data_IF_978354715314
#
_entry.id   IF_978354715314
#
_cell.length_a   1.000
_cell.length_b   1.000
_cell.length_c   1.000
_cell.angle_alpha   90.00
_cell.angle_beta   90.00
_cell.angle_gamma   90.00
#
_symmetry.space_group_name_H-M   'P 1'
#
loop_
_entity.id
_entity.type
_entity.pdbx_description
1 polymer ?
#
# COMPACT_ATOMS: atom_id res chain seq x y z
N UNK A 1 -30.66 25.87 -19.76
CA UNK A 1 -29.51 25.10 -19.60
C UNK A 1 -29.43 23.77 -19.13
N UNK A 2 -29.58 22.50 -19.66
CA UNK A 2 -29.20 21.17 -18.67
C UNK A 2 -27.87 21.38 -19.11
N UNK A 3 -27.13 21.12 -17.65
CA UNK A 3 -26.00 20.57 -17.83
C UNK A 3 -25.89 19.29 -18.15
N UNK A 4 -25.62 18.53 -19.24
CA UNK A 4 -25.51 17.03 -19.96
C UNK A 4 -24.05 17.16 -19.84
N UNK A 5 -23.94 16.28 -18.56
CA UNK A 5 -22.30 15.68 -18.20
C UNK A 5 -21.94 14.58 -19.65
N UNK A 6 -21.44 15.04 -20.16
CA UNK A 6 -20.89 14.45 -21.29
C UNK A 6 -19.96 12.97 -20.82
N UNK A 7 -20.48 11.94 -20.16
CA UNK A 7 -19.82 10.55 -19.65
C UNK A 7 -18.68 10.36 -20.51
N UNK A 8 -17.21 10.88 -21.14
CA UNK A 8 -16.00 10.50 -21.53
C UNK A 8 -15.91 9.41 -21.19
N UNK A 9 -16.12 7.94 -21.23
CA UNK A 9 -15.48 6.46 -20.95
C UNK A 9 -14.67 6.41 -21.50
N UNK A 10 -13.71 5.93 -21.40
CA UNK A 10 -12.48 4.98 -21.98
C UNK A 10 -12.96 3.73 -21.79
N UNK A 11 -13.81 3.17 -22.52
CA UNK A 11 -14.41 1.68 -22.77
C UNK A 11 -13.32 0.86 -24.04
N UNK A 12 -12.44 -0.13 -22.53
CA UNK A 12 -11.96 -1.33 -23.20
C UNK A 12 -12.37 -2.90 -22.40
N UNK A 13 -13.10 -3.38 -23.10
CA UNK A 13 -13.67 -4.80 -23.06
C UNK A 13 -13.00 -5.98 -23.60
N UNK A 14 -11.99 -6.41 -23.57
CA UNK A 14 -11.39 -7.33 -24.11
C UNK A 14 -11.31 -8.49 -23.49
N UNK A 15 -11.92 -9.23 -23.82
CA UNK A 15 -12.08 -10.48 -22.99
C UNK A 15 -11.37 -11.70 -23.91
N UNK A 16 -9.82 -11.94 -23.93
CA UNK A 16 -9.24 -13.54 -24.57
C UNK A 16 -8.97 -13.87 -23.54
N UNK A 17 -9.22 -15.52 -24.10
CA UNK A 17 -8.32 -16.38 -23.06
C UNK A 17 -7.26 -17.38 -24.31
N UNK A 18 -6.36 -16.69 -23.47
CA UNK A 18 -4.89 -17.36 -23.79
C UNK A 18 -4.21 -17.94 -22.72
N UNK A 19 -2.94 -18.99 -23.41
CA UNK A 19 -2.26 -19.47 -22.31
C UNK A 19 -1.25 -18.64 -21.22
N UNK A 20 -0.96 -18.53 -20.34
CA UNK A 20 -0.96 -17.45 -18.78
C UNK A 20 0.84 -17.79 -19.19
N UNK A 21 1.06 -18.44 -19.92
CA UNK A 21 3.12 -17.95 -20.04
C UNK A 21 3.65 -17.60 -21.12
N UNK A 22 2.42 -17.40 -22.31
CA UNK A 22 2.80 -16.29 -23.30
C UNK A 22 2.18 -15.06 -22.59
N UNK A 23 1.08 -14.74 -22.25
CA UNK A 23 0.61 -13.78 -21.43
C UNK A 23 2.09 -13.08 -20.72
N UNK A 24 2.06 -13.64 -20.14
CA UNK A 24 3.66 -12.99 -19.58
C UNK A 24 4.51 -12.22 -19.68
N UNK A 25 5.46 -12.81 -20.74
CA UNK A 25 6.36 -12.48 -21.78
C UNK A 25 5.57 -11.56 -22.39
N UNK A 26 4.58 -11.23 -22.77
CA UNK A 26 4.03 -10.33 -23.48
C UNK A 26 3.91 -8.90 -22.61
N UNK A 27 3.43 -8.89 -21.67
CA UNK A 27 3.13 -7.94 -20.57
C UNK A 27 4.62 -7.32 -20.21
N UNK A 28 5.90 -8.43 -19.47
CA UNK A 28 6.47 -7.95 -19.35
C UNK A 28 7.53 -7.44 -20.62
N UNK A 29 7.51 -7.71 -21.93
CA UNK A 29 8.04 -6.95 -23.06
C UNK A 29 7.58 -5.78 -23.26
N UNK A 30 6.12 -5.05 -23.02
CA UNK A 30 5.52 -4.32 -23.17
C UNK A 30 5.91 -3.30 -21.84
N UNK A 31 6.44 -3.68 -20.85
CA UNK A 31 6.53 -3.47 -19.48
C UNK A 31 8.52 -2.61 -19.93
N UNK A 32 9.17 -3.48 -20.21
CA UNK A 32 10.23 -3.27 -20.83
C UNK A 32 10.51 -2.43 -21.82
N UNK A 33 9.72 -1.77 -22.83
CA UNK A 33 9.42 -1.13 -23.96
C UNK A 33 9.20 0.03 -23.23
N UNK A 34 7.41 0.52 -22.33
CA UNK A 34 7.32 1.77 -22.33
C UNK A 34 8.03 2.49 -20.82
N UNK A 35 8.57 1.48 -20.11
CA UNK A 35 8.98 1.86 -18.37
C UNK A 35 9.39 3.00 -18.86
N UNK A 36 10.77 3.31 -19.38
CA UNK A 36 11.29 4.71 -19.42
C UNK A 36 9.94 5.63 -19.75
N UNK A 37 9.19 5.67 -20.60
CA UNK A 37 8.11 6.49 -21.34
C UNK A 37 7.50 7.11 -19.81
N UNK A 38 7.04 5.84 -19.43
CA UNK A 38 5.88 5.85 -17.83
C UNK A 38 6.67 7.01 -16.84
N UNK A 39 7.98 6.61 -16.37
CA UNK A 39 8.79 7.24 -15.24
C UNK A 39 8.67 8.85 -16.16
N UNK A 40 8.82 9.26 -17.44
CA UNK A 40 9.55 10.23 -18.16
C UNK A 40 8.05 11.49 -17.59
N UNK A 41 6.82 10.40 -18.24
CA UNK A 41 5.69 11.13 -17.95
C UNK A 41 5.20 11.17 -16.78
N UNK A 42 5.29 10.59 -15.72
CA UNK A 42 5.15 10.97 -14.09
C UNK A 42 5.88 12.09 -13.86
N UNK A 43 7.17 12.05 -14.17
CA UNK A 43 7.67 13.56 -13.68
C UNK A 43 7.30 14.87 -14.48
N UNK A 44 6.52 14.43 -15.56
CA UNK A 44 6.21 15.84 -16.53
C UNK A 44 4.73 15.84 -15.74
N UNK A 45 4.02 15.01 -15.78
CA UNK A 45 2.61 15.46 -15.22
C UNK A 45 2.09 14.80 -13.88
N UNK A 46 2.88 14.35 -13.01
CA UNK A 46 2.56 13.58 -11.87
C UNK A 46 1.66 12.56 -11.45
N UNK A 47 1.74 12.07 -12.74
CA UNK A 47 0.61 10.71 -12.95
C UNK A 47 1.54 9.79 -12.54
N UNK A 48 1.39 8.64 -11.38
CA UNK A 48 2.17 7.44 -11.28
C UNK A 48 2.35 6.53 -11.95
N UNK A 49 4.08 6.84 -12.31
CA UNK A 49 4.36 5.61 -13.92
C UNK A 49 3.92 4.29 -13.76
N UNK A 50 3.47 3.60 -12.56
CA UNK A 50 2.59 2.45 -11.71
C UNK A 50 1.49 2.40 -12.63
N UNK A 51 0.50 3.51 -12.46
CA UNK A 51 -0.66 3.41 -12.90
C UNK A 51 -0.79 3.60 -14.52
N UNK A 52 0.24 4.63 -14.95
CA UNK A 52 0.52 4.65 -16.10
C UNK A 52 0.63 3.67 -17.16
N UNK A 53 1.60 2.59 -16.81
CA UNK A 53 1.71 1.39 -17.00
C UNK A 53 0.90 0.00 -17.34
N UNK A 54 0.33 0.21 -16.07
CA UNK A 54 -0.90 -0.49 -15.57
C UNK A 54 -1.92 -0.63 -16.22
N UNK A 55 -2.37 0.65 -16.86
CA UNK A 55 -3.67 1.28 -17.57
C UNK A 55 -2.84 1.10 -19.35
N UNK A 56 -1.80 1.30 -19.75
CA UNK A 56 -1.16 0.98 -21.01
C UNK A 56 -1.66 -0.74 -21.40
N UNK A 57 -1.01 -1.44 -20.44
CA UNK A 57 -1.21 -2.80 -20.90
C UNK A 57 -2.31 -3.59 -20.56
N UNK A 58 -3.43 -3.21 -19.68
CA UNK A 58 -4.71 -3.13 -19.29
C UNK A 58 -5.22 -2.75 -21.07
N UNK A 59 -5.31 -1.70 -21.43
CA UNK A 59 -6.13 -0.65 -22.41
C UNK A 59 -5.50 -1.70 -23.97
N UNK A 60 -4.53 -1.88 -23.89
CA UNK A 60 -3.89 -2.77 -25.56
C UNK A 60 -3.93 -4.24 -25.31
N UNK A 61 -4.04 -4.85 -24.14
CA UNK A 61 -3.78 -6.03 -24.55
C UNK A 61 -2.33 -6.38 -24.43
N UNK A 62 -1.42 -5.67 -23.51
CA UNK A 62 -0.01 -5.71 -23.42
C UNK A 62 1.03 -5.15 -25.21
N UNK A 63 -0.10 -4.43 -25.84
CA UNK A 63 0.72 -3.76 -27.36
C UNK A 63 -0.20 -5.01 -28.41
N UNK A 64 -0.69 -5.55 -28.10
CA UNK A 64 -1.31 -6.87 -29.03
C UNK A 64 -2.72 -6.64 -29.54
N UNK A 65 -3.48 -5.27 -29.16
CA UNK A 65 -5.21 -5.22 -29.49
C UNK A 65 -4.24 -4.39 -31.00
N UNK A 66 -5.77 -4.97 -32.18
CA UNK A 66 -5.81 -4.42 -33.40
C UNK A 66 -5.58 -2.47 -33.29
N UNK A 67 -6.61 -2.39 -32.36
CA UNK A 67 -6.60 -0.29 -31.81
C UNK A 67 -5.04 -0.07 -31.76
N UNK A 68 -3.88 -0.61 -31.05
CA UNK A 68 -2.64 0.13 -30.65
C UNK A 68 -1.88 -0.15 -32.19
N UNK A 69 -1.73 -1.38 -32.46
CA UNK A 69 -1.40 -1.75 -33.49
C UNK A 69 -1.59 -0.58 -34.77
N UNK A 70 -2.80 -0.30 -35.31
CA UNK A 70 -3.06 0.56 -36.57
C UNK A 70 -2.60 1.80 -35.93
N UNK A 71 -2.77 2.11 -35.03
CA UNK A 71 -2.91 3.83 -34.60
C UNK A 71 -1.88 4.34 -33.32
N UNK A 72 -1.02 3.57 -32.91
CA UNK A 72 -0.30 3.66 -31.62
C UNK A 72 -1.13 4.22 -30.53
N UNK A 73 -2.62 3.89 -30.59
CA UNK A 73 -3.38 4.63 -29.62
C UNK A 73 -3.42 3.32 -28.44
N UNK A 74 -2.50 4.13 -27.35
CA UNK A 74 -2.04 2.88 -25.72
C UNK A 74 -3.10 2.93 -25.39
N UNK A 75 -4.51 4.48 -25.27
CA UNK A 75 -4.94 4.20 -24.01
C UNK A 75 -6.53 5.13 -24.47
N UNK A 76 -6.69 4.41 -25.58
CA UNK A 76 -8.10 4.38 -26.22
C UNK A 76 -8.40 5.30 -26.74
N UNK A 77 -7.89 6.48 -26.68
CA UNK A 77 -8.39 8.03 -26.54
C UNK A 77 -9.34 8.35 -27.69
N UNK A 78 -10.57 8.78 -27.69
CA UNK A 78 -11.48 8.62 -28.60
C UNK A 78 -11.28 10.46 -29.16
N UNK A 79 -11.56 10.39 -31.06
CA UNK A 79 -11.58 11.64 -31.35
C UNK A 79 -12.95 12.47 -30.85
N UNK A 80 -12.38 13.62 -30.31
CA UNK A 80 -13.23 14.88 -29.97
C UNK A 80 -13.41 15.70 -30.58
N UNK A 81 -14.26 16.60 -30.83
CA UNK A 81 -14.97 17.72 -31.68
C UNK A 81 -13.49 18.62 -31.96
N UNK A 82 -12.45 18.47 -31.07
CA UNK A 82 -11.01 19.17 -31.33
C UNK A 82 -9.79 18.59 -31.79
N UNK A 83 -10.21 17.21 -32.22
CA UNK A 83 -8.91 16.18 -32.74
C UNK A 83 -8.75 16.84 -34.14
N UNK A 84 -7.67 17.15 -34.65
CA UNK A 84 -7.57 17.35 -36.10
C UNK A 84 -6.44 16.82 -36.48
N UNK A 85 -5.28 15.53 -36.06
CA UNK A 85 -4.52 14.67 -36.21
C UNK A 85 -5.20 13.16 -37.24
N UNK A 86 -4.48 12.58 -37.50
CA UNK A 86 -4.77 11.53 -37.98
C UNK A 86 -5.60 10.45 -37.19
N UNK A 87 -6.57 9.77 -37.31
CA UNK A 87 -7.68 9.01 -36.86
C UNK A 87 -7.74 7.73 -37.64
N UNK A 88 -8.17 6.71 -36.60
CA UNK A 88 -8.36 5.14 -37.23
C UNK A 88 -9.94 5.04 -36.52
N UNK A 89 -11.07 4.45 -37.82
CA UNK A 89 -12.13 3.63 -37.04
C UNK A 89 -12.34 2.66 -36.93
N UNK A 90 -12.63 2.28 -35.19
CA UNK A 90 -12.55 1.16 -34.49
C UNK A 90 -14.31 0.83 -34.19
N UNK A 91 -14.70 -0.43 -33.49
CA UNK A 91 -15.66 -0.74 -33.15
C UNK A 91 -15.75 -0.93 -31.70
N UNK A 92 -16.13 -0.51 -30.97
CA UNK A 92 -15.76 -0.63 -29.51
C UNK A 92 -17.19 -0.11 -28.56
N UNK A 93 -17.89 0.86 -28.62
CA UNK A 93 -19.22 1.37 -27.93
C UNK A 93 -20.25 1.47 -28.29
N UNK A 94 -19.51 1.73 -29.97
CA UNK A 94 -20.56 2.05 -31.55
C UNK A 94 -19.65 1.16 -32.40
N UNK A 95 -20.69 1.16 -33.35
CA UNK A 95 -19.58 0.56 -34.65
C UNK A 95 -19.03 2.01 -35.45
N UNK A 96 -17.88 1.72 -36.10
CA UNK A 96 -17.14 2.83 -36.52
C UNK A 96 -16.78 4.51 -35.68
N UNK A 97 -16.80 3.92 -34.42
CA UNK A 97 -15.87 4.76 -33.63
C UNK A 97 -14.53 5.42 -33.70
N UNK A 98 -14.32 6.40 -33.86
CA UNK A 98 -12.96 7.64 -34.24
C UNK A 98 -12.36 7.16 -33.22
N UNK A 99 -11.24 6.83 -32.93
CA UNK A 99 -9.70 7.05 -32.07
C UNK A 99 -9.07 7.59 -32.64
N UNK A 100 -8.11 8.63 -31.78
CA UNK A 100 -6.65 9.68 -32.25
C UNK A 100 -5.51 8.48 -32.64
N UNK A 101 -5.13 8.70 -33.77
CA UNK A 101 -3.85 8.14 -34.27
C UNK A 101 -2.37 8.77 -34.11
N UNK A 102 -1.57 8.53 -33.83
CA UNK A 102 -0.15 9.01 -33.26
C UNK A 102 0.79 8.25 -34.32
N UNK A 103 1.64 9.18 -34.45
CA UNK A 103 3.02 8.65 -34.99
C UNK A 103 4.12 8.18 -34.25
N UNK A 104 3.72 7.71 -32.78
CA UNK A 104 4.75 7.05 -32.04
C UNK A 104 3.93 6.67 -31.03
N UNK A 105 4.11 5.84 -29.99
CA UNK A 105 3.51 5.17 -28.56
C UNK A 105 3.72 6.61 -27.71
N UNK A 106 5.07 7.77 -27.95
CA UNK A 106 5.39 8.43 -26.75
C UNK A 106 4.35 9.57 -26.75
N UNK A 107 3.55 9.66 -28.10
CA UNK A 107 2.91 11.29 -28.30
C UNK A 107 1.09 10.63 -27.78
N UNK A 108 1.42 9.56 -27.79
CA UNK A 108 -0.20 8.28 -27.16
C UNK A 108 0.26 8.49 -25.54
N UNK A 109 1.30 8.20 -24.98
CA UNK A 109 1.17 8.23 -23.39
C UNK A 109 1.50 9.96 -23.37
N UNK A 110 1.80 10.80 -23.98
CA UNK A 110 1.42 12.55 -23.52
C UNK A 110 0.45 12.71 -23.79
N UNK A 111 -0.59 12.30 -24.74
CA UNK A 111 -1.28 13.18 -24.84
C UNK A 111 -2.46 12.16 -23.87
N UNK A 112 -1.92 11.08 -23.28
CA UNK A 112 -2.72 10.26 -22.60
C UNK A 112 -2.86 11.31 -20.92
N UNK A 113 -1.37 11.26 -20.70
CA UNK A 113 -1.25 12.58 -19.11
C UNK A 113 -1.62 14.01 -19.55
N UNK A 114 -1.47 14.61 -20.27
CA UNK A 114 -2.06 15.84 -21.01
C UNK A 114 -3.95 15.53 -20.46
N UNK A 115 -4.49 14.65 -21.38
CA UNK A 115 -5.78 14.21 -20.93
C UNK A 115 -6.49 14.16 -19.08
N UNK A 116 -5.08 13.27 -18.42
CA UNK A 116 -5.58 13.25 -17.42
C UNK A 116 -5.32 14.92 -16.53
N UNK A 117 -3.88 15.02 -16.94
CA UNK A 117 -3.99 16.68 -15.51
C UNK A 117 -4.67 17.55 -16.14
N UNK A 118 -4.74 17.63 -17.51
CA UNK A 118 -5.59 19.10 -18.10
C UNK A 118 -6.73 19.04 -17.82
N UNK A 119 -8.08 18.06 -17.35
CA UNK A 119 -9.36 17.59 -16.95
C UNK A 119 -9.72 17.80 -15.56
N UNK A 120 -10.29 18.86 -15.33
CA UNK A 120 -11.28 19.32 -13.89
C UNK A 120 -11.35 17.82 -12.98
N UNK A 121 -11.94 17.17 -14.42
CA UNK A 121 -12.66 15.72 -13.84
C UNK A 121 -11.52 14.50 -12.96
N UNK A 122 -10.37 14.92 -13.05
CA UNK A 122 -9.27 13.81 -12.34
C UNK A 122 -8.20 15.03 -11.78
N UNK A 123 -8.87 16.25 -10.92
CA UNK A 123 -7.70 16.89 -10.31
C UNK A 123 -7.82 16.86 -8.96
N UNK A 124 -8.83 16.06 -8.50
CA UNK A 124 -8.68 15.19 -6.88
C UNK A 124 -7.42 14.00 -6.69
N UNK A 125 -7.13 13.28 -7.97
CA UNK A 125 -6.11 12.15 -8.09
C UNK A 125 -4.90 12.85 -7.92
N UNK A 126 -4.42 13.86 -8.76
CA UNK A 126 -3.17 14.55 -8.14
C UNK A 126 -2.85 15.15 -6.76
N UNK A 127 -4.00 15.01 -5.66
CA UNK A 127 -3.53 15.53 -4.27
C UNK A 127 -3.36 14.39 -3.77
N UNK A 128 -3.24 12.82 -4.11
CA UNK A 128 -3.07 11.53 -3.48
C UNK A 128 -1.58 11.67 -3.86
N UNK A 129 -1.01 10.58 -2.70
CA UNK A 129 -0.08 10.36 -2.75
C UNK A 129 0.24 9.31 -4.39
N UNK A 130 1.37 9.68 -4.82
CA UNK A 130 1.77 8.83 -5.84
C UNK A 130 2.05 7.46 -5.86
N UNK A 131 2.96 6.74 -4.74
CA UNK A 131 2.59 5.39 -3.78
C UNK A 131 1.61 4.91 -3.66
N UNK A 132 -0.17 5.64 -3.58
CA UNK A 132 -0.87 5.18 -3.33
C UNK A 132 -1.99 4.66 -4.52
N UNK A 133 -1.01 3.57 -5.44
CA UNK A 133 -1.80 3.60 -6.66
C UNK A 133 -3.25 2.49 -6.86
N UNK A 134 -3.44 2.57 -5.40
CA UNK A 134 -4.88 1.52 -4.84
C UNK A 134 -5.77 2.65 -4.84
N UNK A 135 -5.85 3.91 -4.03
CA UNK A 135 -6.30 4.64 -4.44
C UNK A 135 -6.19 5.73 -5.65
N UNK A 136 -5.24 6.03 -6.45
CA UNK A 136 -5.54 6.27 -7.85
C UNK A 136 -6.27 5.28 -8.55
N UNK A 137 -6.25 4.31 -8.83
CA UNK A 137 -7.12 3.10 -9.24
C UNK A 137 -8.27 3.21 -8.91
N UNK A 138 -8.82 3.30 -8.05
CA UNK A 138 -10.37 3.49 -7.84
C UNK A 138 -10.97 4.71 -7.85
N UNK A 139 -9.97 6.28 -7.57
CA UNK A 139 -10.18 7.52 -8.42
C UNK A 139 -10.28 7.75 -9.52
N UNK A 140 -9.65 7.28 -10.49
CA UNK A 140 -9.70 7.17 -12.16
C UNK A 140 -10.80 6.54 -12.29
N UNK A 141 -11.56 5.36 -11.56
CA UNK A 141 -13.13 4.60 -11.55
C UNK A 141 -14.17 5.60 -11.13
N UNK A 142 -13.98 6.16 -10.02
CA UNK A 142 -14.52 7.23 -9.06
C UNK A 142 -14.92 8.43 -10.15
N UNK A 143 -14.16 8.90 -11.11
CA UNK A 143 -14.00 9.99 -11.97
C UNK A 143 -14.55 9.80 -13.04
N UNK A 144 -14.91 8.41 -13.53
CA UNK A 144 -15.60 7.74 -14.89
C UNK A 144 -14.63 7.87 -16.20
N UNK A 145 -13.41 7.13 -15.99
CA UNK A 145 -12.30 7.29 -16.63
C UNK A 145 -12.88 5.60 -17.54
N UNK A 146 -13.65 4.41 -16.85
CA UNK A 146 -13.44 3.23 -16.69
C UNK A 146 -15.31 3.08 -16.18
N UNK A 147 -15.90 2.07 -16.85
CA UNK A 147 -17.44 2.30 -16.69
C UNK A 147 -17.19 0.51 -15.71
N UNK A 148 -16.24 -0.14 -16.42
CA UNK A 148 -16.17 -1.49 -15.90
C UNK A 148 -15.74 -1.52 -14.20
N UNK A 149 -16.39 -2.66 -13.38
CA UNK A 149 -16.34 -2.45 -11.72
C UNK A 149 -15.55 -3.33 -11.35
N UNK A 150 -14.39 -4.05 -12.23
CA UNK A 150 -13.41 -4.72 -11.29
C UNK A 150 -11.78 -3.79 -11.92
N UNK A 151 -12.39 -2.34 -13.04
CA UNK A 151 -11.44 -1.96 -13.16
C UNK A 151 -10.37 -1.51 -12.08
N UNK A 152 -10.35 -1.25 -11.13
CA UNK A 152 -9.34 -0.93 -10.12
C UNK A 152 -8.56 -1.85 -9.77
N UNK A 153 -9.59 -2.91 -9.47
CA UNK A 153 -8.66 -4.18 -9.16
C UNK A 153 -7.73 -5.42 -9.77
N UNK A 154 -8.11 -4.67 -11.68
CA UNK A 154 -7.58 -5.04 -12.51
C UNK A 154 -5.94 -4.25 -12.30
N UNK A 155 -6.08 -2.94 -12.68
CA UNK A 155 -4.81 -1.90 -12.20
C UNK A 155 -4.02 -2.13 -11.33
N UNK A 156 -4.83 -2.30 -10.00
CA UNK A 156 -4.02 -3.09 -8.59
C UNK A 156 -3.31 -4.23 -8.85
N UNK A 157 -3.75 -5.16 -9.38
CA UNK A 157 -3.38 -6.74 -9.69
C UNK A 157 -2.08 -6.69 -10.78
N UNK A 158 -1.77 -5.85 -11.94
CA UNK A 158 -1.30 -5.62 -13.14
C UNK A 158 0.05 -4.81 -12.29
N UNK A 159 -0.39 -3.62 -10.97
CA UNK A 159 0.37 -3.40 -10.44
C UNK A 159 1.69 -4.17 -9.84
N UNK A 160 0.48 -4.60 -9.01
CA UNK A 160 1.38 -5.64 -7.85
C UNK A 160 2.05 -6.73 -8.49
N UNK A 161 1.44 -7.46 -9.50
CA UNK A 161 2.05 -8.77 -10.07
C UNK A 161 3.15 -8.67 -10.73
N UNK A 162 3.39 -7.30 -10.97
CA UNK A 162 4.93 -6.66 -12.45
C UNK A 162 5.68 -5.89 -11.64
N UNK A 163 5.30 -5.36 -9.85
CA UNK A 163 5.89 -4.46 -9.63
C UNK A 163 6.27 -2.97 -10.32
N UNK A 164 5.22 -2.96 -10.69
CA UNK A 164 5.02 -1.76 -11.47
C UNK A 164 4.96 -0.38 -10.11
N UNK A 165 5.06 -0.52 -9.10
CA UNK A 165 5.38 0.25 -8.34
C UNK A 165 6.93 1.02 -8.03
N UNK A 166 7.79 0.53 -8.61
CA UNK A 166 9.13 0.32 -8.65
C UNK A 166 9.48 1.55 -9.94
N UNK A 167 8.62 1.47 -10.49
CA UNK A 167 8.69 2.61 -11.50
C UNK A 167 8.43 3.93 -11.11
N UNK A 168 7.31 3.87 -10.23
CA UNK A 168 7.29 4.98 -9.61
C UNK A 168 8.18 5.42 -8.41
N UNK A 169 8.58 4.61 -7.63
CA UNK A 169 9.72 5.12 -6.78
C UNK A 169 10.94 5.30 -7.45
N UNK A 170 11.71 5.17 -8.70
CA UNK A 170 12.67 5.77 -9.08
C UNK A 170 12.37 6.53 -10.12
N UNK A 171 11.37 6.95 -10.57
CA UNK A 171 10.61 8.54 -11.06
C UNK A 171 10.61 9.43 -10.08
N UNK A 172 10.37 9.03 -8.15
CA UNK A 172 10.64 9.91 -6.99
C UNK A 172 12.29 9.98 -6.64
N UNK A 173 13.14 8.99 -7.01
CA UNK A 173 14.33 9.17 -6.67
C UNK A 173 14.79 8.21 -5.63
N UNK A 174 13.58 7.53 -4.99
CA UNK A 174 13.57 6.63 -4.25
C UNK A 174 14.32 5.19 -4.18
N UNK A 175 14.30 4.46 -4.89
CA UNK A 175 14.76 3.61 -5.93
C UNK A 175 15.80 3.96 -7.11
N UNK A 176 17.17 3.47 -7.00
CA UNK A 176 18.00 3.45 -8.22
C UNK A 176 17.68 2.50 -9.26
N UNK A 177 17.73 3.13 -10.82
CA UNK A 177 17.50 3.10 -12.01
C UNK A 177 18.56 1.69 -12.24
N UNK A 178 18.32 0.31 -11.66
CA UNK A 178 19.41 -0.57 -12.10
C UNK A 178 18.98 -1.65 -12.73
N UNK A 179 19.55 -1.46 -14.11
CA UNK A 179 20.01 -2.37 -15.06
C UNK A 179 18.96 -3.83 -14.68
N UNK A 180 19.77 -4.19 -13.79
CA UNK A 180 19.29 -5.61 -13.24
C UNK A 180 17.47 -5.93 -12.78
N UNK A 181 17.40 -4.89 -12.62
CA UNK A 181 15.80 -4.81 -12.29
C UNK A 181 14.78 -5.09 -12.79
N UNK A 182 15.37 -5.20 -14.28
CA UNK A 182 14.35 -5.20 -15.50
C UNK A 182 13.79 -6.58 -15.68
N UNK A 183 12.11 -6.92 -15.09
CA UNK A 183 11.41 -7.66 -15.79
C UNK A 183 12.33 -9.06 -16.39
N UNK A 184 12.73 -9.79 -15.51
CA UNK A 184 13.56 -10.92 -16.18
C UNK A 184 12.53 -12.13 -16.98
N UNK A 185 12.70 -11.95 -18.09
CA UNK A 185 11.86 -13.03 -18.91
C UNK A 185 12.81 -14.59 -18.35
N UNK A 186 11.81 -15.26 -17.39
CA UNK A 186 12.36 -16.68 -17.20
C UNK A 186 12.77 -17.78 -18.21
N UNK A 187 13.55 -17.48 -19.49
CA UNK A 187 14.24 -17.94 -20.04
C UNK A 187 16.11 -17.94 -20.01
N UNK A 188 16.15 -18.31 -19.22
CA UNK A 188 17.93 -19.00 -18.82
C UNK A 188 18.06 -19.09 -17.72
N UNK A 189 17.60 -20.45 -17.16
CA UNK A 189 17.73 -21.23 -16.32
C UNK A 189 19.26 -22.27 -16.57
N UNK A 190 20.48 -21.99 -16.93
CA UNK A 190 21.74 -22.92 -16.59
C UNK A 190 22.92 -22.08 -17.12
N UNK A 191 23.63 -21.17 -15.91
CA UNK A 191 24.99 -21.93 -16.29
C UNK A 191 25.13 -21.55 -14.77
N UNK A 192 26.23 -22.85 -14.47
CA UNK A 192 26.88 -22.44 -12.99
C UNK A 192 27.95 -22.25 -12.42
N UNK A 193 27.97 -21.94 -11.30
CA UNK A 193 29.10 -21.16 -10.49
C UNK A 193 30.57 -20.59 -11.64
N UNK A 194 30.98 -19.29 -11.37
CA UNK A 194 32.49 -18.71 -10.97
C UNK A 194 32.26 -17.64 -10.00
N UNK A 195 32.95 -17.71 -8.93
CA UNK A 195 33.38 -16.76 -8.18
C UNK A 195 35.34 -16.90 -8.68
N UNK A 196 36.08 -15.27 -8.49
CA UNK A 196 36.34 -14.73 -8.02
C UNK A 196 36.60 -13.23 -8.23
N UNK A 197 37.39 -12.40 -7.81
CA UNK A 197 38.22 -11.92 -6.53
C UNK A 197 38.05 -10.63 -6.14
N UNK A 198 38.20 -10.19 -5.19
CA UNK A 198 38.94 -9.21 -4.34
C UNK A 198 38.91 -7.88 -4.39
N UNK A 199 37.88 -6.68 -3.79
CA UNK A 199 38.75 -5.82 -3.49
C UNK A 199 38.70 -5.97 -1.51
N UNK A 200 40.00 -5.95 -1.21
CA UNK A 200 40.16 -6.30 0.68
C UNK A 200 40.85 -4.81 0.81
N UNK A 201 40.24 -4.13 1.88
CA UNK A 201 40.50 -3.13 2.81
C UNK A 201 39.96 -3.76 3.92
N UNK A 202 41.32 -3.94 4.81
CA UNK A 202 41.06 -4.08 6.08
C UNK A 202 40.61 -3.07 7.04
N UNK A 203 39.96 -4.04 8.27
CA UNK A 203 39.66 -3.72 9.76
C UNK A 203 40.74 -2.18 10.53
N UNK A 204 39.90 -1.76 11.20
CA UNK A 204 40.29 -0.99 12.22
C UNK A 204 39.39 -0.73 13.52
N UNK A 205 39.02 -1.41 14.65
CA UNK A 205 37.78 -1.48 15.64
C UNK A 205 38.96 -0.65 17.17
N UNK A 206 38.13 0.36 17.37
CA UNK A 206 38.23 0.88 18.46
C UNK A 206 36.91 0.56 18.91
N UNK A 207 37.16 -0.37 20.55
CA UNK A 207 36.46 -0.24 21.61
C UNK A 207 36.38 1.00 22.27
N UNK A 208 35.42 1.64 23.01
CA UNK A 208 35.42 2.83 24.06
C UNK A 208 33.72 2.88 24.47
N UNK A 209 33.65 3.28 25.61
CA UNK A 209 32.21 2.38 26.01
C UNK A 209 31.06 3.47 26.73
N UNK A 210 29.93 2.55 27.44
CA UNK A 210 28.71 3.04 28.06
C UNK A 210 27.61 3.78 27.40
N UNK A 211 26.57 3.75 28.00
CA UNK A 211 26.08 2.87 28.73
C UNK A 211 24.53 2.20 28.62
N UNK A 212 24.40 1.27 29.35
CA UNK A 212 23.06 0.11 29.25
C UNK A 212 21.45 1.05 29.21
N UNK A 213 20.54 0.30 28.26
CA UNK A 213 19.22 0.02 28.67
C UNK A 213 18.90 -1.19 27.93
N UNK A 214 19.10 -1.73 28.97
CA UNK A 214 19.30 -3.62 28.65
C UNK A 214 17.62 -3.85 29.08
N UNK A 215 16.71 -3.96 27.72
CA UNK A 215 16.01 -4.86 27.34
C UNK A 215 15.97 -6.39 26.98
N UNK A 216 15.81 -6.89 27.89
CA UNK A 216 16.24 -8.59 26.87
C UNK A 216 16.01 -8.78 25.72
N UNK A 217 16.52 -8.66 24.71
CA UNK A 217 15.94 -8.98 23.11
C UNK A 217 15.13 -10.10 23.27
N UNK A 218 14.23 -10.03 23.16
CA UNK A 218 12.85 -10.71 22.55
C UNK A 218 13.08 -11.82 21.44
N UNK A 219 14.30 -11.32 20.92
CA UNK A 219 14.93 -12.57 19.80
C UNK A 219 15.17 -14.14 19.75
N UNK A 220 15.69 -13.95 20.95
CA UNK A 220 15.81 -15.39 21.60
C UNK A 220 15.04 -16.19 21.83
N UNK A 221 13.56 -15.43 21.55
CA UNK A 221 12.17 -16.33 21.43
C UNK A 221 12.03 -17.05 20.56
N UNK A 222 12.50 -16.67 19.38
CA UNK A 222 12.00 -17.16 17.96
C UNK A 222 13.09 -17.27 17.14
N UNK A 223 12.77 -18.71 16.23
CA UNK A 223 13.64 -18.70 15.49
C UNK A 223 14.52 -17.81 14.63
N UNK A 224 15.68 -18.23 14.06
CA UNK A 224 15.90 -17.65 13.15
C UNK A 224 15.55 -17.78 11.93
N UNK A 225 15.67 -16.88 11.08
CA UNK A 225 14.55 -16.67 9.17
C UNK A 225 13.50 -16.87 9.34
N UNK A 226 12.65 -18.21 8.40
CA UNK A 226 11.80 -18.04 8.37
C UNK A 226 11.03 -19.30 8.99
N UNK A 227 9.53 -18.98 10.05
CA UNK A 227 8.81 -20.00 10.60
C UNK A 227 7.27 -19.85 10.40
N UNK A 228 6.61 -20.80 10.80
CA UNK A 228 5.51 -20.67 10.90
C UNK A 228 4.58 -20.31 12.17
N UNK A 229 3.86 -19.73 12.34
CA UNK A 229 2.63 -19.19 13.10
C UNK A 229 1.15 -20.03 12.61
N UNK A 230 0.32 -20.49 13.08
CA UNK A 230 -0.78 -20.83 12.51
C UNK A 230 -0.98 -21.15 11.17
N UNK A 231 0.07 -22.04 10.81
CA UNK A 231 0.45 -22.56 9.02
C UNK A 231 0.48 -21.26 8.48
N UNK A 232 1.10 -20.50 9.15
CA UNK A 232 1.52 -19.02 8.13
C UNK A 232 2.74 -17.97 8.32
N UNK A 233 3.05 -18.25 7.26
CA UNK A 233 5.20 -17.82 6.46
C UNK A 233 4.75 -16.83 7.44
N UNK A 234 6.22 -16.71 8.59
CA UNK A 234 6.38 -15.86 9.11
C UNK A 234 8.00 -15.08 9.50
N UNK A 235 8.40 -13.97 10.09
CA UNK A 235 9.29 -13.75 10.66
C UNK A 235 9.79 -12.86 11.56
N UNK A 236 10.88 -12.97 12.44
CA UNK A 236 11.43 -12.22 13.66
C UNK A 236 11.90 -11.08 13.14
N UNK A 237 11.75 -9.55 12.69
CA UNK A 237 12.60 -8.28 12.24
C UNK A 237 12.59 -7.78 13.57
N UNK A 238 14.21 -7.06 13.29
CA UNK A 238 14.29 -5.95 14.06
C UNK A 238 14.01 -4.90 14.20
N UNK A 239 13.95 -3.85 14.89
CA UNK A 239 13.70 -2.94 14.66
C UNK A 239 14.76 -1.34 14.11
N UNK A 240 14.35 -0.66 12.86
CA UNK A 240 14.97 -0.55 11.91
C UNK A 240 15.24 -0.97 11.32
N UNK A 241 15.21 -2.29 10.81
CA UNK A 241 15.28 -3.37 9.52
C UNK A 241 13.54 -2.10 8.42
N UNK A 242 14.07 -2.33 7.16
CA UNK A 242 13.38 -1.81 6.05
C UNK A 242 12.56 -2.99 5.57
N UNK A 243 11.29 -2.28 5.72
CA UNK A 243 9.86 -2.95 5.00
C UNK A 243 10.34 -3.04 3.47
N UNK A 244 10.86 -2.34 3.17
CA UNK A 244 11.19 -2.83 1.68
C UNK A 244 12.54 -3.78 1.11
N UNK A 245 13.14 -3.91 2.17
CA UNK A 245 14.50 -4.85 2.04
C UNK A 245 13.48 -6.27 2.78
N UNK A 246 13.02 -6.21 3.95
CA UNK A 246 12.15 -7.57 4.02
C UNK A 246 11.16 -8.20 2.98
N UNK A 247 10.23 -6.92 1.99
CA UNK A 247 9.41 -7.13 0.88
C UNK A 247 10.29 -8.17 -0.35
N UNK A 248 11.37 -7.56 -0.72
CA UNK A 248 12.08 -7.71 -1.47
C UNK A 248 12.80 -9.09 -1.62
N UNK A 249 13.79 -9.53 -0.06
CA UNK A 249 14.33 -10.66 0.33
C UNK A 249 13.13 -11.77 0.39
N UNK A 250 11.76 -11.72 0.61
CA UNK A 250 10.86 -12.56 0.74
C UNK A 250 9.69 -12.61 -0.75
N UNK A 251 10.07 -12.05 -1.66
CA UNK A 251 9.67 -11.94 -2.97
C UNK A 251 7.96 -11.41 -2.29
N UNK A 252 7.38 -10.49 -2.05
CA UNK A 252 6.27 -10.19 -1.52
C UNK A 252 6.11 -8.67 -1.88
N UNK A 253 4.81 -7.81 -2.22
CA UNK A 253 4.76 -6.69 -2.72
C UNK A 253 4.98 -6.12 -1.26
N UNK A 254 5.48 -4.67 -1.04
CA UNK A 254 5.37 -3.99 -0.10
C UNK A 254 3.89 -3.64 0.37
N UNK A 255 2.91 -3.52 -0.24
CA UNK A 255 1.25 -3.23 0.04
C UNK A 255 0.72 -4.56 1.15
N UNK A 256 1.09 -5.89 -0.02
CA UNK A 256 1.01 -7.02 0.52
C UNK A 256 1.39 -7.10 2.12
N UNK A 257 3.13 -6.51 2.52
CA UNK A 257 3.55 -6.73 3.33
C UNK A 257 2.69 -6.06 4.34
N UNK A 258 2.79 -4.88 3.78
CA UNK A 258 1.74 -3.99 5.36
C UNK A 258 0.49 -4.57 5.63
N UNK A 259 -0.27 -5.17 4.57
CA UNK A 259 -1.60 -5.76 4.98
C UNK A 259 -1.86 -7.06 5.50
N UNK A 260 -0.80 -7.93 5.36
CA UNK A 260 -0.80 -9.12 6.17
C UNK A 260 -0.62 -9.11 7.56
N UNK A 261 0.44 -7.89 7.86
CA UNK A 261 0.88 -7.09 9.13
C UNK A 261 -0.80 -6.14 9.56
N UNK A 262 -1.39 -5.56 9.39
CA UNK A 262 -2.45 -5.00 9.87
C UNK A 262 -1.58 -3.61 10.25
N UNK A 263 -0.90 -3.19 9.60
CA UNK A 263 0.32 -2.09 9.55
C UNK A 263 -0.03 -1.05 8.57
N UNK A 264 0.41 0.24 8.89
CA UNK A 264 0.22 1.56 7.87
C UNK A 264 1.68 1.48 7.22
N UNK A 265 1.47 2.33 6.09
CA UNK A 265 2.89 2.97 5.32
C UNK A 265 3.75 3.03 6.29
N UNK A 266 5.12 2.45 6.20
CA UNK A 266 6.18 2.91 6.80
C UNK A 266 7.44 2.53 6.37
N UNK A 267 8.75 3.07 5.80
CA UNK A 267 9.59 3.25 5.66
C UNK A 267 10.32 1.75 5.94
N UNK A 268 10.58 1.98 7.30
CA UNK A 268 11.28 1.41 8.66
C UNK A 268 10.34 0.29 9.77
N UNK A 269 11.01 -0.45 10.13
CA UNK A 269 10.32 -1.09 10.90
C UNK A 269 10.40 -0.17 12.50
N UNK A 270 9.26 0.34 13.60
CA UNK A 270 9.56 1.42 14.31
C UNK A 270 9.89 0.44 16.04
N UNK A 271 9.69 -1.25 16.20
CA UNK A 271 9.50 -1.93 16.89
C UNK A 271 10.20 -2.91 16.24
N UNK A 272 11.09 -4.17 17.34
CA UNK A 272 10.92 -5.79 16.91
C UNK A 272 9.72 -6.16 17.54
N UNK A 273 9.66 -6.71 16.39
CA UNK A 273 8.39 -7.75 15.86
C UNK A 273 8.48 -8.74 15.02
N UNK A 274 6.85 -9.69 14.76
CA UNK A 274 6.80 -10.97 14.00
C UNK A 274 6.06 -9.92 12.54
N UNK A 275 6.65 -10.37 11.82
CA UNK A 275 6.26 -9.93 10.39
C UNK A 275 5.87 -11.13 9.56
N UNK A 276 4.23 -11.43 9.04
CA UNK A 276 3.94 -12.11 8.56
C UNK A 276 4.03 -11.71 7.09
N UNK A 277 4.25 -13.08 6.24
CA UNK A 277 5.03 -13.00 4.80
C UNK A 277 3.91 -13.33 4.01
N UNK A 278 2.82 -13.87 5.01
CA UNK A 278 1.74 -14.19 4.21
C UNK A 278 0.27 -14.00 5.12
N UNK A 279 -0.94 -14.04 4.30
CA UNK A 279 -2.03 -13.84 5.02
C UNK A 279 -2.48 -14.67 5.81
N UNK A 280 -2.51 -13.76 7.08
CA UNK A 280 -2.48 -14.44 8.45
C UNK A 280 -4.29 -15.40 8.28
N UNK A 281 -4.41 -16.56 8.98
CA UNK A 281 -5.52 -17.37 8.95
C UNK A 281 -7.04 -16.84 9.47
N UNK A 282 -8.10 -16.50 9.32
CA UNK A 282 -9.11 -16.43 9.69
C UNK A 282 -9.65 -16.93 11.05
N UNK A 283 -8.53 -17.84 11.62
CA UNK A 283 -9.23 -18.68 12.83
C UNK A 283 -7.59 -18.79 13.61
N UNK A 284 -7.77 -19.39 14.91
CA UNK A 284 -6.45 -19.13 15.58
C UNK A 284 -6.35 -20.91 15.51
N UNK A 285 -4.85 -21.54 16.02
CA UNK A 285 -4.41 -22.64 16.29
C UNK A 285 -5.33 -23.44 17.34
N UNK A 286 -5.80 -22.52 18.22
CA UNK A 286 -6.38 -22.73 19.52
C UNK A 286 -7.50 -22.50 19.43
N UNK A 287 -8.55 -22.63 20.50
CA UNK A 287 -10.06 -21.86 20.25
C UNK A 287 -10.16 -20.41 21.25
N UNK A 288 -9.35 -20.52 22.17
CA UNK A 288 -9.11 -19.21 23.17
C UNK A 288 -7.45 -18.53 23.18
N UNK A 289 -7.74 -17.49 23.41
CA UNK A 289 -6.51 -16.77 23.99
C UNK A 289 -7.14 -16.06 24.90
N UNK A 290 -5.93 -16.22 26.53
CA UNK A 290 -6.45 -15.19 27.36
C UNK A 290 -5.66 -14.23 27.30
N UNK A 291 -6.01 -12.55 27.34
CA UNK A 291 -5.45 -11.24 27.31
C UNK A 291 -4.41 -11.48 28.46
N UNK A 292 -3.21 -11.18 28.15
CA UNK A 292 -2.27 -10.45 28.78
C UNK A 292 -2.67 -9.29 29.48
N UNK A 293 -2.06 -9.21 30.81
CA UNK A 293 -1.65 -7.81 31.15
C UNK A 293 -1.03 -6.47 30.38
N UNK A 294 -1.88 -5.64 29.63
CA UNK A 294 -1.16 -4.58 29.06
C UNK A 294 -1.10 -5.35 27.33
N UNK A 295 -1.55 -6.40 26.90
CA UNK A 295 -1.09 -7.04 25.90
C UNK A 295 -2.79 -6.38 25.08
N UNK A 296 -2.31 -5.86 23.78
CA UNK A 296 -2.97 -5.27 22.78
C UNK A 296 -3.97 -6.52 21.72
N UNK A 297 -5.10 -5.57 21.49
CA UNK A 297 -5.43 -6.69 19.75
C UNK A 297 -4.61 -6.88 18.54
N UNK A 298 -4.07 -5.99 18.95
CA UNK A 298 -2.33 -6.54 17.76
C UNK A 298 -1.81 -7.27 18.07
N UNK A 299 -1.05 -7.29 19.31
CA UNK A 299 -0.19 -8.50 20.10
C UNK A 299 -0.64 -9.96 19.63
N UNK A 300 -2.26 -9.91 20.05
CA UNK A 300 -2.74 -11.05 19.93
C UNK A 300 -3.18 -11.91 18.56
N UNK A 301 -3.20 -11.15 17.64
CA UNK A 301 -3.30 -11.04 16.40
C UNK A 301 -1.92 -11.04 15.40
N UNK A 302 -0.81 -11.09 16.10
CA UNK A 302 0.42 -11.19 15.83
C UNK A 302 0.81 -12.34 16.00
N UNK A 303 0.72 -12.99 17.84
CA UNK A 303 0.73 -14.06 18.51
C UNK A 303 0.57 -15.29 17.75
N UNK A 304 -1.55 -15.49 17.83
CA UNK A 304 -2.28 -16.63 17.41
C UNK A 304 -1.88 -16.38 15.94
N UNK A 305 -1.48 -15.43 14.67
CA UNK A 305 -1.61 -15.70 13.53
C UNK A 305 -2.79 -15.56 13.22
N UNK A 306 -3.56 -14.57 13.73
CA UNK A 306 -5.40 -14.64 13.53
C UNK A 306 -5.04 -13.52 12.43
N UNK A 307 -6.24 -13.14 12.07
CA UNK A 307 -6.64 -11.54 11.10
C UNK A 307 -7.42 -10.91 12.25
N UNK A 308 -6.70 -9.27 12.23
CA UNK A 308 -7.53 -8.47 13.00
C UNK A 308 -9.23 -8.53 12.48
N UNK A 309 -9.44 -8.54 11.94
CA UNK A 309 -10.44 -8.53 11.28
C UNK A 309 -11.52 -9.63 11.56
N UNK A 310 -11.21 -11.05 11.78
CA UNK A 310 -11.52 -12.52 12.16
C UNK A 310 -11.39 -11.99 14.00
N UNK A 311 -10.30 -11.96 14.57
CA UNK A 311 -10.43 -11.78 15.91
C UNK A 311 -11.23 -10.48 16.19
N UNK A 312 -11.48 -9.49 15.53
CA UNK A 312 -12.84 -8.36 16.30
C UNK A 312 -14.18 -8.90 16.01
N UNK A 313 -14.27 -9.80 14.70
CA UNK A 313 -15.88 -10.39 14.35
C UNK A 313 -15.98 -11.13 15.52
N UNK A 314 -15.07 -12.28 15.47
CA UNK A 314 -15.39 -13.25 16.74
C UNK A 314 -15.84 -12.75 17.93
N UNK A 315 -15.14 -11.78 18.33
CA UNK A 315 -15.33 -11.27 19.94
C UNK A 315 -16.49 -9.97 20.03
N UNK A 316 -17.06 -9.68 18.82
CA UNK A 316 -18.22 -8.54 18.74
C UNK A 316 -17.30 -7.43 19.24
N UNK A 317 -15.88 -6.93 18.89
CA UNK A 317 -15.19 -5.80 19.17
C UNK A 317 -15.27 -5.22 17.52
N UNK A 318 -14.69 -3.96 18.19
CA UNK A 318 -14.30 -3.24 17.44
C UNK A 318 -12.87 -2.88 17.07
N UNK A 319 -12.72 -1.62 16.23
CA UNK A 319 -11.10 -1.37 16.49
C UNK A 319 -10.26 -0.39 17.52
N UNK A 320 -11.40 0.27 18.13
CA UNK A 320 -10.99 1.07 19.37
C UNK A 320 -11.84 0.62 20.47
N UNK A 321 -11.67 -0.65 20.64
CA UNK A 321 -12.21 -1.51 21.97
C UNK A 321 -10.60 -2.30 21.93
N UNK A 322 -10.61 -2.28 23.69
CA UNK A 322 -9.65 -3.12 24.17
C UNK A 322 -10.44 -4.26 25.05
N UNK A 323 -9.96 -5.40 25.04
CA UNK A 323 -10.23 -6.11 25.86
C UNK A 323 -9.52 -6.16 27.04
N UNK A 324 -10.00 -5.93 28.44
CA UNK A 324 -9.68 -6.24 29.86
C UNK A 324 -8.45 -8.02 30.28
N UNK A 325 -7.60 -7.52 30.58
CA UNK A 325 -6.68 -8.51 31.35
C UNK A 325 -7.50 -9.25 31.84
N UNK A 326 -6.88 -10.75 31.38
CA UNK A 326 -7.65 -12.03 31.35
C UNK A 326 -9.00 -12.27 31.19
N UNK A 327 -9.33 -11.53 30.32
CA UNK A 327 -10.81 -12.03 29.42
C UNK A 327 -10.57 -13.22 28.38
N UNK A 328 -11.35 -13.96 28.23
CA UNK A 328 -10.92 -14.84 27.14
C UNK A 328 -11.32 -14.52 25.51
N UNK A 329 -10.70 -14.19 24.87
CA UNK A 329 -11.11 -14.10 23.44
C UNK A 329 -10.73 -15.10 22.46
N UNK A 330 -12.47 -15.54 21.47
CA UNK A 330 -12.66 -16.57 20.95
C UNK A 330 -11.58 -16.38 19.00
N UNK A 331 -11.55 -17.40 18.77
CA UNK A 331 -10.40 -17.61 17.72
C UNK A 331 -11.03 -18.57 16.67
N UNK A 332 -11.57 -19.20 17.60
CA UNK A 332 -12.13 -20.33 16.13
C UNK A 332 -13.71 -20.28 15.70
N UNK A 333 -14.32 -19.65 16.98
CA UNK A 333 -15.93 -19.33 16.60
C UNK A 333 -16.13 -18.14 17.19
N UNK A 334 -17.83 -17.31 16.93
CA UNK A 334 -17.89 -16.45 17.30
C UNK A 334 -18.88 -16.63 18.74
N UNK A 335 -18.17 -15.45 19.69
CA UNK A 335 -18.69 -15.66 20.91
C UNK A 335 -19.81 -15.17 21.34
N UNK A 336 -20.58 -15.83 22.50
CA UNK A 336 -21.78 -15.42 22.64
C UNK A 336 -22.37 -13.92 23.20
N UNK A 337 -21.01 -13.58 23.88
CA UNK A 337 -21.04 -12.42 24.38
C UNK A 337 -20.11 -11.52 24.05
N UNK A 338 -20.05 -9.90 24.17
CA UNK A 338 -18.80 -9.17 24.12
C UNK A 338 -17.56 -9.42 25.12
N UNK A 339 -16.44 -9.78 25.19
CA UNK A 339 -15.90 -9.32 26.66
C UNK A 339 -15.44 -8.49 27.16
N UNK A 340 -15.14 -8.11 28.68
CA UNK A 340 -15.22 -6.91 29.39
C UNK A 340 -14.21 -6.09 28.89
N UNK A 341 -14.47 -4.87 28.64
CA UNK A 341 -13.18 -3.66 27.96
C UNK A 341 -12.20 -3.45 29.30
N UNK A 342 -11.18 -3.20 28.82
CA UNK A 342 -9.75 -2.51 29.74
C UNK A 342 -10.65 -1.01 30.09
N UNK A 343 -10.83 -0.89 31.33
CA UNK A 343 -11.46 0.43 32.44
C UNK A 343 -9.90 1.32 31.72
N UNK A 344 -9.57 2.71 30.89
CA UNK A 344 -8.78 2.74 30.63
C UNK A 344 -8.53 3.67 31.93
N UNK A 345 -7.36 3.91 32.23
CA UNK A 345 -7.10 4.00 33.70
C UNK A 345 -7.75 5.03 34.84
N UNK A 346 -8.58 4.34 35.41
CA UNK A 346 -9.40 5.16 36.66
C UNK A 346 -9.10 4.01 37.56
N UNK A 347 -7.55 3.94 38.10
CA UNK A 347 -7.32 2.92 39.13
C UNK A 347 -7.96 2.81 40.24
N UNK A 348 -8.54 2.08 40.96
CA UNK A 348 -9.67 1.80 42.20
C UNK A 348 -8.34 1.93 43.42
N UNK A 349 -7.59 2.26 43.72
CA UNK A 349 -6.26 2.64 44.72
C UNK A 349 -6.18 3.59 44.88
N UNK A 350 -6.82 4.97 44.50
CA UNK A 350 -6.30 6.20 45.30
C UNK A 350 -7.62 6.37 46.00
N UNK A 351 -7.67 5.76 47.54
CA UNK A 351 -8.66 6.32 48.43
C UNK A 351 -7.60 6.32 49.50
N UNK A 352 -6.53 7.18 49.48
CA UNK A 352 -5.23 7.34 50.82
C UNK A 352 -4.28 8.29 49.87
N UNK A 353 -3.89 9.33 48.86
CA UNK A 353 -3.09 10.18 49.36
C UNK A 353 -3.46 10.80 48.59
N UNK A 354 -3.29 12.29 48.92
CA UNK A 354 -3.32 13.59 48.22
C UNK A 354 -1.89 13.91 48.58
N UNK A 355 -1.44 13.78 47.11
CA UNK A 355 -0.43 15.29 46.36
C UNK A 355 -0.62 15.30 44.85
N UNK A 356 0.06 16.49 44.77
CA UNK A 356 -1.19 17.42 43.65
C UNK A 356 -1.51 17.27 42.35
N UNK A 357 -2.95 16.99 41.44
CA UNK A 357 -3.04 16.99 40.12
C UNK A 357 -1.90 18.44 39.59
N UNK A 358 -1.39 18.00 38.60
CA UNK A 358 -0.36 18.55 37.66
C UNK A 358 -1.55 19.20 36.92
N UNK A 359 -2.02 20.18 36.86
CA UNK A 359 -2.94 20.58 35.74
C UNK A 359 -2.51 20.71 34.26
N UNK A 360 -2.81 19.90 33.76
CA UNK A 360 -2.75 19.53 31.88
C UNK A 360 -3.21 20.71 31.15
N UNK A 361 -2.62 21.67 30.75
CA UNK A 361 -3.39 22.91 29.89
C UNK A 361 -3.75 22.00 28.57
N UNK A 362 -5.21 22.45 28.44
CA UNK A 362 -6.23 21.80 27.37
C UNK A 362 -6.08 22.85 26.86
N UNK A 363 -5.07 22.43 25.37
CA UNK A 363 -4.68 23.15 23.97
C UNK A 363 -5.77 22.69 23.02
N UNK A 364 -6.37 23.40 21.95
CA UNK A 364 -7.49 23.17 21.20
C UNK A 364 -6.28 23.58 19.88
N UNK A 365 -5.80 22.39 18.77
CA UNK A 365 -5.02 22.15 17.72
C UNK A 365 -6.10 22.27 16.50
N UNK A 366 -5.85 23.34 15.57
CA UNK A 366 -6.72 22.51 14.23
C UNK A 366 -5.23 22.30 13.18
N UNK A 367 -5.81 20.92 12.71
CA UNK A 367 -4.88 19.94 12.21
C UNK A 367 -4.93 20.47 10.76
N UNK A 368 -3.37 20.91 10.46
CA UNK A 368 -2.40 21.93 9.16
C UNK A 368 -2.92 21.01 7.49
N UNK A 369 -2.93 21.35 6.31
CA UNK A 369 -2.64 20.64 5.52
C UNK A 369 -1.46 19.52 5.40
N UNK A 370 -1.73 18.25 5.26
CA UNK A 370 -0.97 17.21 5.28
C UNK A 370 -0.33 17.02 6.73
N UNK A 371 -0.78 17.01 7.96
CA UNK A 371 -0.68 17.05 9.10
C UNK A 371 -1.07 15.43 9.61
N UNK A 372 -0.28 14.67 10.04
CA UNK A 372 -0.91 13.29 10.31
C UNK A 372 -0.57 13.09 12.06
N UNK A 373 -1.66 11.98 12.79
CA UNK A 373 -1.81 12.15 14.04
C UNK A 373 -0.22 11.79 14.75
N UNK A 374 0.53 10.98 14.18
CA UNK A 374 1.97 10.79 14.59
C UNK A 374 2.78 12.13 14.26
N UNK A 375 2.23 13.31 13.28
CA UNK A 375 3.37 14.50 13.45
C UNK A 375 3.00 15.39 14.57
N UNK A 376 1.73 15.15 14.83
CA UNK A 376 1.05 16.15 15.90
C UNK A 376 1.18 15.50 17.13
N UNK A 377 1.14 14.39 17.69
CA UNK A 377 1.30 13.56 18.74
C UNK A 377 3.28 14.31 19.07
N UNK A 378 4.17 13.96 18.12
CA UNK A 378 5.20 14.08 18.50
C UNK A 378 5.73 15.55 18.54
N UNK A 379 4.82 16.87 17.23
CA UNK A 379 5.03 18.19 17.75
C UNK A 379 4.42 18.79 19.09
N UNK A 380 3.49 17.66 20.19
CA UNK A 380 3.27 17.94 21.01
C UNK A 380 3.68 17.58 22.26
N UNK A 381 4.78 16.78 21.87
CA UNK A 381 5.14 15.42 23.46
C UNK A 381 3.76 14.32 23.88
N UNK A 382 2.49 14.30 23.38
CA UNK A 382 1.73 13.31 23.55
C UNK A 382 1.62 12.16 23.02
N UNK A 383 1.22 11.04 23.70
CA UNK A 383 1.21 9.65 22.77
C UNK A 383 -0.36 10.07 21.82
N UNK A 384 0.15 8.88 20.66
CA UNK A 384 -0.91 8.75 20.08
C UNK A 384 -2.22 8.20 20.28
N UNK A 385 -1.92 7.48 21.05
CA UNK A 385 -2.88 6.78 21.83
C UNK A 385 -3.88 7.49 22.59
N UNK A 386 -3.59 8.67 23.76
CA UNK A 386 -3.75 9.78 24.17
C UNK A 386 -4.54 11.17 22.93
N UNK A 387 -3.93 11.37 22.08
CA UNK A 387 -4.78 12.17 21.18
C UNK A 387 -5.75 11.74 20.66
N UNK A 388 -6.02 10.12 20.24
CA UNK A 388 -7.20 9.11 19.66
C UNK A 388 -7.97 9.15 20.98
N UNK A 389 -8.09 9.15 22.36
CA UNK A 389 -8.81 9.06 23.26
C UNK A 389 -9.53 10.53 23.59
N UNK A 390 -8.60 11.40 23.77
CA UNK A 390 -9.08 12.57 23.73
C UNK A 390 -9.69 13.55 22.86
N UNK A 391 -10.13 12.78 21.71
CA UNK A 391 -10.75 12.97 20.66
C UNK A 391 -11.44 12.69 19.69
N UNK A 392 -11.68 10.83 20.87
CA UNK A 392 -12.47 9.94 20.19
C UNK A 392 -12.44 9.66 18.59
N UNK A 393 -11.43 9.67 18.50
CA UNK A 393 -11.28 9.39 16.96
C UNK A 393 -11.02 7.75 16.48
N UNK A 394 -11.95 7.89 15.37
CA UNK A 394 -12.56 6.27 15.14
C UNK A 394 -11.38 5.87 13.83
N UNK A 395 -10.47 6.31 13.67
CA UNK A 395 -9.51 6.25 12.99
C UNK A 395 -7.81 7.11 12.88
N UNK A 396 -6.78 6.67 12.77
CA UNK A 396 -5.58 7.67 12.79
C UNK A 396 -5.93 8.60 11.21
N UNK A 397 -6.45 8.74 10.90
CA UNK A 397 -6.90 9.26 9.56
C UNK A 397 -7.36 11.32 10.35
N UNK A 398 -6.80 12.20 9.72
CA UNK A 398 -6.92 13.22 10.73
C UNK A 398 -7.67 14.31 9.09
N UNK A 399 -8.77 14.67 9.35
CA UNK A 399 -9.23 15.54 8.40
C UNK A 399 -8.24 17.26 8.32
N UNK A 400 -7.87 17.71 7.39
CA UNK A 400 -7.51 19.08 7.20
C UNK A 400 -8.58 20.05 8.01
N UNK A 401 -7.86 20.57 8.91
CA UNK A 401 -9.46 21.71 9.91
C UNK A 401 -10.19 21.38 11.03
N UNK A 402 -9.82 19.94 10.16
CA UNK A 402 -10.11 19.23 12.37
C UNK A 402 -9.62 19.84 13.65
N UNK A 403 -10.11 19.43 14.16
CA UNK A 403 -9.92 20.62 15.85
C UNK A 403 -9.87 19.13 16.34
N UNK A 404 -8.40 19.25 17.41
CA UNK A 404 -7.65 18.66 18.10
C UNK A 404 -7.73 19.19 19.86
N UNK A 405 -8.20 18.55 20.48
CA UNK A 405 -8.22 18.27 22.49
C UNK A 405 -6.67 17.68 22.64
N UNK A 406 -5.33 18.73 22.72
CA UNK A 406 -4.66 18.23 23.19
C UNK A 406 -4.12 18.54 24.82
N UNK A 407 -4.15 17.80 25.50
CA UNK A 407 -3.70 18.27 27.01
C UNK A 407 -1.84 18.11 27.31
N UNK A 408 -1.66 19.10 27.83
CA UNK A 408 -0.32 18.97 27.80
C UNK A 408 0.24 19.30 29.43
#
# INVERSE_FOLDING_TARGET
MQNTKKLLAIIFLFMGFVSRGQDQAIILNYINTYKNVAIAEMQRSGIPASITLAQGIHETLAGTSDLVIKSNNHFGIKCKDNWTGESVSHDDDARGECFRKYNSPEDSYRDHSDFLAGSPRYASLFKLDPLNYSAWAYGLKKAGYATNPKYPTILIRLIEDYHLQDYTLIAMGKKPADDGIFAKTDATANESNIIPAAVVVNEQAEKGPVADEAGESKRSQYPEGEFKVNETRVIFAEKGRSFLAIAEEHNISLSRLFDFNDLSESEILAKDQLIYLQRKRKTGANEFHTVNPGETLYDVAQEEGIRMESLLAYNLLETNMQPAAGQRLYLKAKASERPALAIGNSNPRILASSSPVEDKKLFAYRVQPKETIYAISKKYNVKIDDLVLWNQLTSYDLKTGQQLRIYK
#
